data_IF_913867257508
#
_entry.id   IF_913867257508
#
_cell.length_a   1.000
_cell.length_b   1.000
_cell.length_c   1.000
_cell.angle_alpha   90.00
_cell.angle_beta   90.00
_cell.angle_gamma   90.00
#
_symmetry.space_group_name_H-M   'P 1'
#
loop_
_entity.id
_entity.type
_entity.pdbx_description
1 polymer ?
#
# COMPACT_ATOMS: atom_id res chain seq x y z
N UNK A 1 17.59 -0.95 -8.35
CA UNK A 1 16.90 -0.04 -7.15
C UNK A 1 15.56 -0.73 -6.63
N UNK A 2 15.11 -1.10 -7.45
CA UNK A 2 13.21 -2.25 -7.49
C UNK A 2 13.59 -2.79 -6.08
N UNK A 3 14.33 -3.76 -5.95
CA UNK A 3 15.11 -4.80 -5.38
C UNK A 3 15.25 -4.42 -3.55
N UNK A 4 15.91 -3.27 -3.62
CA UNK A 4 16.26 -2.63 -2.32
C UNK A 4 15.12 -2.83 -1.13
N UNK A 5 14.02 -2.58 -1.35
CA UNK A 5 13.45 -2.79 0.09
C UNK A 5 13.18 -4.36 -0.19
N UNK A 6 13.06 -5.27 -1.04
CA UNK A 6 12.45 -6.76 -0.63
C UNK A 6 13.77 -7.12 -0.39
N UNK A 7 14.62 -6.87 -1.11
CA UNK A 7 16.30 -7.43 -0.18
C UNK A 7 17.03 -6.70 1.28
N UNK A 8 16.24 -5.96 1.50
CA UNK A 8 16.56 -5.08 2.89
C UNK A 8 15.48 -5.79 3.65
N UNK A 9 14.42 -6.24 3.48
CA UNK A 9 13.49 -7.05 4.30
C UNK A 9 14.05 -8.58 4.18
N UNK A 10 14.52 -8.99 3.64
CA UNK A 10 14.83 -10.39 3.58
C UNK A 10 15.92 -10.50 4.26
N UNK A 11 16.98 -9.47 4.35
CA UNK A 11 18.08 -9.38 5.21
C UNK A 11 17.73 -9.14 6.72
N UNK A 12 16.65 -8.54 6.63
CA UNK A 12 16.34 -8.43 8.16
C UNK A 12 15.60 -9.42 8.59
N UNK A 13 14.97 -10.43 7.77
CA UNK A 13 14.18 -11.59 8.14
C UNK A 13 15.55 -12.68 8.47
N UNK A 14 16.40 -12.56 7.30
CA UNK A 14 17.47 -13.88 7.76
C UNK A 14 18.65 -13.54 9.00
N UNK A 15 18.56 -12.16 9.18
CA UNK A 15 19.74 -11.68 10.65
C UNK A 15 18.80 -11.85 11.75
N UNK A 16 17.54 -11.46 11.66
CA UNK A 16 16.51 -12.03 12.86
C UNK A 16 16.24 -13.13 13.67
N UNK A 17 16.71 -14.15 12.30
CA UNK A 17 16.48 -15.65 12.57
C UNK A 17 17.40 -16.11 13.02
N UNK A 18 18.76 -15.42 12.66
CA UNK A 18 20.04 -16.12 13.20
C UNK A 18 20.63 -15.39 14.31
N UNK A 19 19.81 -14.38 15.30
CA UNK A 19 19.73 -13.64 16.37
C UNK A 19 19.17 -13.85 17.58
N UNK A 20 17.77 -13.98 17.51
CA UNK A 20 17.04 -14.38 18.53
C UNK A 20 16.04 -15.27 18.23
N UNK A 21 16.11 -16.14 19.18
CA UNK A 21 14.77 -17.59 19.03
C UNK A 21 13.33 -17.03 19.65
N UNK A 22 12.49 -15.93 18.86
CA UNK A 22 11.23 -15.69 18.87
C UNK A 22 10.37 -14.86 19.32
N UNK A 23 10.69 -13.62 20.01
CA UNK A 23 10.15 -12.17 20.08
C UNK A 23 10.84 -11.52 19.47
N UNK A 24 11.82 -11.14 18.65
CA UNK A 24 12.13 -10.22 18.04
C UNK A 24 11.81 -9.85 16.40
N UNK A 25 11.30 -11.42 15.65
CA UNK A 25 11.26 -11.68 14.34
C UNK A 25 9.52 -11.41 14.83
N UNK A 26 8.95 -11.34 15.13
CA UNK A 26 7.55 -10.77 15.53
C UNK A 26 7.43 -9.35 15.99
N UNK A 27 8.10 -8.94 16.33
CA UNK A 27 8.08 -7.18 16.55
C UNK A 27 8.55 -6.80 15.35
N UNK A 28 9.27 -7.25 14.34
CA UNK A 28 9.70 -6.23 13.20
C UNK A 28 8.80 -6.62 12.13
N UNK A 29 7.82 -8.13 12.02
CA UNK A 29 6.47 -8.10 11.01
C UNK A 29 5.51 -7.45 11.61
N UNK A 30 5.51 -6.94 12.75
CA UNK A 30 4.59 -5.89 13.51
C UNK A 30 4.83 -4.44 12.70
N UNK A 31 6.32 -4.11 13.27
CA UNK A 31 6.65 -3.15 12.45
C UNK A 31 6.72 -2.49 11.31
N UNK A 32 6.64 -3.73 10.14
CA UNK A 32 5.91 -3.64 9.01
C UNK A 32 4.64 -3.46 8.63
N UNK A 33 4.40 -4.47 9.01
CA UNK A 33 2.50 -4.97 8.52
C UNK A 33 2.20 -3.43 9.09
N UNK A 34 2.02 -3.16 10.57
CA UNK A 34 1.25 -2.14 10.95
C UNK A 34 1.49 -0.57 9.90
N UNK A 35 2.19 0.07 9.72
CA UNK A 35 2.18 0.73 8.99
C UNK A 35 2.12 0.87 7.52
N UNK A 36 2.40 0.00 7.40
CA UNK A 36 1.91 -0.55 5.53
C UNK A 36 0.08 -0.55 5.20
N UNK A 37 -0.63 -1.41 6.56
CA UNK A 37 -1.90 -1.50 6.36
C UNK A 37 -2.51 -0.28 6.66
N UNK A 38 -2.31 0.09 8.28
CA UNK A 38 -2.49 1.83 8.61
C UNK A 38 -2.25 3.10 7.75
N UNK A 39 -1.23 3.39 6.65
CA UNK A 39 -1.17 4.53 5.92
C UNK A 39 -1.73 3.98 4.76
N UNK A 40 -1.84 2.70 4.09
CA UNK A 40 -2.52 2.23 2.83
C UNK A 40 -3.99 2.38 2.95
N UNK A 41 -4.70 1.63 4.17
CA UNK A 41 -6.05 2.11 4.50
C UNK A 41 -6.68 3.49 4.85
N UNK A 42 -5.68 3.67 5.19
CA UNK A 42 -6.17 5.74 5.66
C UNK A 42 -6.17 6.51 4.37
N UNK A 43 -4.96 6.26 3.24
CA UNK A 43 -5.06 7.51 2.08
C UNK A 43 -6.10 6.67 1.47
N UNK A 44 -6.21 5.12 0.89
CA UNK A 44 -7.60 4.53 0.41
C UNK A 44 -8.86 4.92 1.02
N UNK A 45 -8.95 5.20 1.96
CA UNK A 45 -10.34 5.65 2.91
C UNK A 45 -10.55 7.14 2.49
N UNK A 46 -9.44 8.01 2.41
CA UNK A 46 -9.43 9.44 2.03
C UNK A 46 -9.58 9.77 0.61
N UNK A 47 -9.41 8.80 -0.25
CA UNK A 47 -9.94 8.68 -1.48
C UNK A 47 -11.24 8.29 -1.70
N UNK A 48 -12.57 8.26 -0.84
CA UNK A 48 -13.17 7.99 -0.82
C UNK A 48 -13.78 6.39 -1.78
N UNK A 49 -12.98 5.62 -1.40
CA UNK A 49 -12.67 3.93 -2.21
C UNK A 49 -14.22 3.32 -1.40
N UNK A 50 -14.03 2.54 -2.32
CA UNK A 50 -15.88 1.49 -1.05
C UNK A 50 -15.23 0.88 -0.18
N UNK A 51 -15.83 0.33 0.88
CA UNK A 51 -15.32 -0.23 2.07
C UNK A 51 -14.61 -1.52 1.23
N UNK A 52 -14.71 -2.44 0.65
CA UNK A 52 -14.28 -3.47 0.30
C UNK A 52 -12.91 -3.49 -0.04
N UNK A 53 -12.45 -1.96 -0.93
CA UNK A 53 -10.89 -2.14 -1.53
C UNK A 53 -10.39 -1.15 -0.67
N UNK A 54 -10.62 -0.74 0.27
CA UNK A 54 -10.15 -0.53 1.88
C UNK A 54 -9.30 -1.31 2.56
N UNK A 55 -10.13 -2.84 2.61
CA UNK A 55 -10.07 -3.92 3.49
C UNK A 55 -8.67 -4.69 2.12
N UNK A 56 -9.10 -4.53 0.64
CA UNK A 56 -8.32 -4.45 -0.15
C UNK A 56 -6.65 -4.08 0.26
N UNK A 57 -6.84 -2.87 0.18
CA UNK A 57 -5.61 -2.01 0.72
C UNK A 57 -4.65 -2.38 2.10
N UNK A 58 -5.75 -2.67 3.08
CA UNK A 58 -4.72 -2.74 4.07
C UNK A 58 -3.90 -4.37 4.33
N UNK A 59 -4.55 -5.15 3.50
CA UNK A 59 -3.99 -6.25 3.16
C UNK A 59 -3.10 -6.67 1.76
N UNK A 60 -3.39 -6.34 1.25
CA UNK A 60 -2.47 -5.90 0.01
C UNK A 60 -1.24 -5.61 0.28
N UNK A 61 -1.06 -4.01 0.68
CA UNK A 61 0.29 -3.48 0.71
C UNK A 61 1.25 -4.02 1.95
N UNK A 62 1.03 -4.98 2.86
CA UNK A 62 2.15 -5.42 3.29
C UNK A 62 2.67 -6.62 2.15
N UNK A 63 1.80 -7.39 1.13
CA UNK A 63 1.79 -8.65 0.52
C UNK A 63 2.78 -7.73 -0.70
N UNK A 64 2.90 -6.57 -1.06
CA UNK A 64 2.71 -5.70 -2.13
C UNK A 64 4.21 -5.23 -2.27
N UNK A 65 4.58 -4.73 -0.85
CA UNK A 65 5.90 -4.11 -0.74
C UNK A 65 7.02 -4.88 -0.68
N UNK A 66 6.37 -6.36 -0.29
CA UNK A 66 7.69 -7.75 -0.69
C UNK A 66 8.02 -7.94 -1.98
N UNK A 67 6.70 -7.26 -3.02
CA UNK A 67 6.76 -7.69 -4.45
C UNK A 67 6.74 -6.44 -5.50
N UNK A 68 7.85 -6.15 -6.07
CA UNK A 68 8.20 -4.93 -6.71
C UNK A 68 6.66 -4.71 -7.89
N UNK A 69 6.51 -6.24 -8.62
CA UNK A 69 6.15 -6.24 -10.03
C UNK A 69 4.53 -6.32 -9.67
N UNK A 70 3.61 -5.89 -8.92
CA UNK A 70 2.36 -5.74 -8.29
C UNK A 70 2.22 -5.08 -7.61
N UNK A 71 2.19 -3.77 -7.65
CA UNK A 71 1.55 -2.23 -6.70
C UNK A 71 0.16 -2.60 -5.95
N UNK A 72 0.18 -2.14 -4.59
CA UNK A 72 -1.05 -2.08 -4.35
C UNK A 72 -2.24 -1.49 -4.57
N UNK A 73 -2.13 -0.54 -5.28
CA UNK A 73 -3.05 0.17 -6.18
C UNK A 73 -3.22 -0.48 -7.46
N UNK A 74 -2.65 -1.30 -7.81
CA UNK A 74 -3.13 -2.40 -8.92
C UNK A 74 -4.17 -3.23 -8.35
N UNK A 75 -4.17 -3.51 -7.37
CA UNK A 75 -5.14 -4.59 -6.73
C UNK A 75 -6.07 -4.21 -6.04
N UNK A 76 -6.09 -2.99 -5.18
CA UNK A 76 -6.84 -1.95 -5.02
C UNK A 76 -7.83 -1.57 -5.89
N UNK A 77 -7.30 -0.81 -7.21
CA UNK A 77 -7.64 -0.22 -8.27
C UNK A 77 -8.74 -1.40 -9.35
N UNK A 78 -7.99 -2.77 -9.16
CA UNK A 78 -8.99 -3.55 -9.63
C UNK A 78 -10.55 -4.11 -9.33
N UNK A 79 -10.07 -4.32 -7.76
CA UNK A 79 -11.22 -4.16 -6.48
C UNK A 79 -12.55 -3.07 -6.95
N UNK A 80 -11.91 -1.92 -7.00
CA UNK A 80 -12.21 -0.90 -7.25
C UNK A 80 -13.52 -0.90 -8.82
N UNK A 81 -12.63 -1.15 -9.81
CA UNK A 81 -12.72 -1.08 -10.93
C UNK A 81 -14.29 -2.04 -10.99
N UNK A 82 -14.31 -3.33 -10.49
CA UNK A 82 -15.35 -4.49 -10.01
C UNK A 82 -15.98 -4.04 -9.54
N UNK A 83 -15.84 -3.18 -8.24
CA UNK A 83 -17.05 -2.88 -7.58
C UNK A 83 -18.22 -1.59 -8.01
N UNK A 84 -17.43 -0.32 -8.83
CA UNK A 84 -18.19 0.56 -9.46
C UNK A 84 -18.12 0.38 -11.08
N UNK A 85 -18.03 -0.80 -11.42
CA UNK A 85 -18.13 -1.49 -12.92
C UNK A 85 -18.06 0.06 -14.32
N UNK A 86 -17.09 0.47 -14.90
CA UNK A 86 -16.86 1.88 -15.30
C UNK A 86 -17.34 1.45 -16.69
N UNK A 87 -17.96 2.47 -17.48
CA UNK A 87 -18.33 2.06 -18.80
C UNK A 87 -17.07 2.42 -19.68
N UNK A 88 -17.28 2.29 -20.69
CA UNK A 88 -16.31 3.05 -22.21
C UNK A 88 -16.43 4.22 -22.12
N UNK A 89 -17.77 4.93 -22.01
CA UNK A 89 -17.82 5.91 -21.93
C UNK A 89 -17.36 7.09 -21.22
N UNK A 90 -17.38 6.43 -19.89
CA UNK A 90 -16.77 6.87 -18.61
C UNK A 90 -15.17 7.56 -18.83
N UNK A 91 -14.80 6.06 -19.39
CA UNK A 91 -13.20 6.28 -20.00
C UNK A 91 -13.01 7.26 -21.18
N UNK A 92 -13.91 7.54 -22.04
CA UNK A 92 -13.79 8.94 -22.79
C UNK A 92 -13.99 9.83 -22.64
N UNK A 93 -14.65 10.24 -21.11
CA UNK A 93 -15.48 11.74 -21.09
C UNK A 93 -13.95 11.80 -19.45
N UNK A 94 -13.57 11.15 -19.61
CA UNK A 94 -11.73 11.00 -18.62
C UNK A 94 -10.92 12.61 -18.95
N UNK A 95 -10.87 12.86 -20.46
CA UNK A 95 -10.21 13.95 -20.65
C UNK A 95 -10.45 15.39 -20.05
N UNK A 96 -11.79 15.65 -20.15
CA UNK A 96 -12.58 16.61 -19.69
C UNK A 96 -12.72 16.62 -18.41
N UNK A 97 -12.98 15.21 -17.29
CA UNK A 97 -13.25 15.43 -16.17
C UNK A 97 -12.27 15.58 -15.33
N UNK A 98 -10.63 14.88 -15.73
CA UNK A 98 -9.67 14.95 -14.82
C UNK A 98 -9.42 16.53 -14.63
N UNK A 99 -9.64 17.25 -15.53
CA UNK A 99 -9.89 18.85 -15.41
C UNK A 99 -10.19 19.78 -14.27
N UNK A 100 -11.03 19.38 -13.73
CA UNK A 100 -11.39 19.18 -12.56
C UNK A 100 -11.61 18.68 -11.36
N UNK A 101 -11.28 18.94 -9.81
CA UNK A 101 -11.40 18.20 -8.60
C UNK A 101 -12.62 17.40 -8.52
N UNK A 102 -13.89 18.43 -8.90
CA UNK A 102 -15.15 18.32 -8.78
C UNK A 102 -15.47 16.61 -10.00
N UNK A 103 -15.04 16.93 -11.08
CA UNK A 103 -14.88 16.10 -12.32
C UNK A 103 -14.22 14.35 -11.95
N UNK A 104 -13.01 14.63 -11.45
CA UNK A 104 -12.68 13.94 -10.95
C UNK A 104 -13.32 13.03 -9.77
N UNK A 105 -14.18 13.62 -8.82
CA UNK A 105 -15.14 12.47 -7.94
C UNK A 105 -16.02 12.43 -8.30
N UNK A 106 -16.38 12.93 -9.84
CA UNK A 106 -17.85 12.44 -10.62
C UNK A 106 -17.85 11.27 -11.50
N UNK A 107 -16.55 11.09 -11.73
CA UNK A 107 -16.64 9.79 -12.85
C UNK A 107 -16.19 8.75 -12.00
N UNK A 108 -16.41 7.52 -12.80
CA UNK A 108 -16.24 6.37 -12.21
C UNK A 108 -14.83 6.03 -12.30
N UNK A 109 -14.43 6.11 -13.58
CA UNK A 109 -13.01 5.69 -13.91
C UNK A 109 -11.80 6.29 -13.42
N UNK A 110 -12.48 7.56 -12.88
CA UNK A 110 -11.15 8.86 -12.72
C UNK A 110 -11.02 8.85 -10.87
N UNK A 111 -12.13 7.94 -10.47
CA UNK A 111 -12.24 7.68 -9.00
C UNK A 111 -11.49 6.21 -8.60
N UNK A 112 -11.75 5.45 -9.41
CA UNK A 112 -10.67 4.06 -9.80
C UNK A 112 -9.33 4.23 -9.27
N UNK A 113 -8.83 5.56 -10.86
CA UNK A 113 -7.50 5.46 -10.58
C UNK A 113 -7.12 6.64 -9.45
N UNK A 114 -7.91 7.43 -9.27
CA UNK A 114 -7.57 8.01 -7.71
C UNK A 114 -7.25 6.89 -6.55
N UNK A 115 -8.20 6.30 -6.43
CA UNK A 115 -8.03 5.34 -4.84
C UNK A 115 -6.85 4.30 -5.73
N UNK A 116 -6.79 3.94 -6.82
CA UNK A 116 -5.18 2.89 -6.65
C UNK A 116 -4.43 3.82 -6.78
N UNK A 117 -3.87 5.06 -6.96
CA UNK A 117 -2.84 5.87 -6.58
C UNK A 117 -2.52 6.16 -5.23
N UNK A 118 -4.00 6.86 -4.47
CA UNK A 118 -3.85 6.73 -3.01
C UNK A 118 -3.69 5.17 -2.64
N UNK A 119 -4.23 4.23 -2.96
CA UNK A 119 -3.46 3.10 -2.35
C UNK A 119 -1.70 2.66 -2.27
N UNK A 120 -1.35 3.22 -3.83
CA UNK A 120 0.24 2.96 -4.08
C UNK A 120 0.91 4.06 -3.48
N UNK A 121 0.62 5.37 -3.30
CA UNK A 121 1.40 6.19 -1.91
C UNK A 121 1.13 5.71 -0.51
N UNK A 122 0.19 5.68 0.01
CA UNK A 122 0.15 5.22 1.25
C UNK A 122 0.90 3.85 1.45
N UNK A 123 0.97 2.74 0.53
CA UNK A 123 1.73 1.39 0.46
C UNK A 123 3.54 2.21 0.37
N UNK A 124 3.84 3.12 -0.27
CA UNK A 124 5.11 3.48 -0.26
C UNK A 124 5.45 3.97 0.85
N UNK A 125 4.00 5.26 1.57
CA UNK A 125 4.89 5.74 2.51
C UNK A 125 5.04 4.85 3.66
N UNK A 126 4.34 3.66 3.66
CA UNK A 126 3.89 2.93 4.97
C UNK A 126 5.63 1.96 4.81
N UNK A 127 5.84 1.70 3.70
CA UNK A 127 7.21 1.13 3.69
C UNK A 127 8.44 2.19 3.78
N UNK A 128 8.03 3.08 3.88
CA UNK A 128 9.68 3.68 4.20
C UNK A 128 9.47 4.33 6.45
N UNK A 129 8.20 4.37 6.31
CA UNK A 129 7.83 4.57 7.94
C UNK A 129 8.32 2.76 8.72
N UNK A 130 7.80 1.66 7.82
CA UNK A 130 8.22 0.16 8.22
C UNK A 130 9.56 0.06 8.36
N UNK A 131 10.53 0.55 7.38
CA UNK A 131 11.32 0.51 7.22
C UNK A 131 12.48 1.25 8.46
N UNK A 132 11.91 2.51 8.12
CA UNK A 132 12.16 3.37 9.69
C UNK A 132 12.54 2.60 11.21
N UNK A 133 10.92 2.19 11.72
CA UNK A 133 10.92 1.74 12.90
C UNK A 133 12.00 0.20 12.79
N UNK A 134 11.55 -0.61 11.52
CA UNK A 134 12.65 -1.67 11.83
C UNK A 134 14.19 -1.46 12.33
N UNK A 135 14.72 -0.20 11.39
CA UNK A 135 15.50 0.18 11.83
C UNK A 135 15.83 0.68 13.18
N UNK A 136 14.46 1.47 14.25
CA UNK A 136 14.98 1.49 15.49
C UNK A 136 14.50 0.59 16.01
N UNK A 137 14.05 -0.87 15.97
CA UNK A 137 14.33 -1.68 16.89
C UNK A 137 15.27 -2.73 16.96
N UNK A 138 15.80 -2.66 16.23
CA UNK A 138 17.06 -2.92 15.40
C UNK A 138 18.49 -2.60 16.73
N UNK A 139 18.25 -1.04 17.17
CA UNK A 139 19.23 -0.29 17.83
C UNK A 139 18.73 -0.46 19.32
N UNK A 140 17.36 -0.76 19.39
CA UNK A 140 17.07 -1.08 20.99
C UNK A 140 17.43 -2.92 21.37
N UNK A 141 17.86 -3.78 20.01
CA UNK A 141 17.86 -4.60 20.43
C UNK A 141 19.40 -5.18 20.90
N UNK A 142 20.19 -4.03 20.58
CA UNK A 142 21.78 -3.85 21.06
C UNK A 142 22.46 -3.86 22.16
N UNK A 143 21.40 -3.45 23.52
CA UNK A 143 21.70 -2.77 24.54
C UNK A 143 21.32 -4.15 25.96
#
# INVERSE_FOLDING_TARGET
>A
LKWVIPALMLGAFWWGYSKHSGDSFTDMLQAWIIPNAVMAGLLTAIALAKPLSVIAAVIASPITSLNPTIGAGMVVGLLEAWLRKPTVEDCERLNEDVLTLKGIYRNPFSRVLLVAAMATIGSALGAYIGAAWVGWVFNKGSG
#
